data_IF_463132689446
#
_entry.id   IF_463132689446
#
_cell.length_a   1.000
_cell.length_b   1.000
_cell.length_c   1.000
_cell.angle_alpha   90.00
_cell.angle_beta   90.00
_cell.angle_gamma   90.00
#
_symmetry.space_group_name_H-M   'P 1'
#
loop_
_entity.id
_entity.type
_entity.pdbx_description
1 polymer ?
#
# COMPACT_ATOMS: atom_id res chain seq x y z
N UNK A 1 14.70 -10.90 -22.09
CA UNK A 1 13.95 -10.22 -21.36
C UNK A 1 14.77 -10.48 -19.90
N UNK A 2 15.49 -9.18 -19.28
CA UNK A 2 16.29 -9.64 -18.10
C UNK A 2 15.94 -8.89 -17.02
N UNK A 3 15.72 -9.71 -15.89
CA UNK A 3 15.01 -9.17 -14.53
C UNK A 3 15.74 -8.96 -13.64
N UNK A 4 15.91 -7.88 -13.32
CA UNK A 4 16.54 -6.66 -11.76
C UNK A 4 15.89 -6.50 -11.19
N UNK A 5 16.77 -6.98 -9.77
CA UNK A 5 15.68 -6.32 -8.24
C UNK A 5 15.74 -4.93 -7.75
N UNK A 6 14.42 -4.82 -7.84
CA UNK A 6 14.05 -3.32 -7.61
C UNK A 6 14.18 -2.90 -6.45
N UNK A 7 13.77 -3.51 -5.23
CA UNK A 7 14.37 -3.52 -4.31
C UNK A 7 14.05 -4.19 -3.50
N UNK A 8 15.00 -5.15 -2.45
CA UNK A 8 15.21 -5.61 -1.48
C UNK A 8 14.22 -5.76 0.19
N UNK A 9 13.31 -5.35 -0.40
CA UNK A 9 11.98 -4.86 1.17
C UNK A 9 12.43 -6.22 1.80
N UNK A 10 12.80 -7.16 2.06
CA UNK A 10 12.29 -8.14 3.09
C UNK A 10 11.23 -8.37 3.64
N UNK A 11 10.15 -7.95 2.85
CA UNK A 11 8.77 -8.12 3.30
C UNK A 11 8.52 -9.64 3.62
N UNK A 12 7.07 -9.21 4.45
CA UNK A 12 7.00 -10.97 5.04
C UNK A 12 5.97 -11.75 3.86
N UNK A 13 4.71 -10.42 3.60
CA UNK A 13 4.16 -10.87 2.55
C UNK A 13 3.88 -9.45 1.37
N UNK A 14 4.71 -9.35 0.46
CA UNK A 14 4.38 -8.17 -0.27
C UNK A 14 3.68 -8.52 -1.16
N UNK A 15 2.34 -7.88 -1.52
CA UNK A 15 1.20 -8.16 -2.21
C UNK A 15 0.69 -6.81 -3.31
N UNK A 16 -0.17 -6.69 -3.67
CA UNK A 16 -1.09 -5.54 -4.35
C UNK A 16 -0.17 -4.82 -5.07
N UNK A 17 0.65 -4.83 -6.13
CA UNK A 17 1.65 -3.69 -6.54
C UNK A 17 0.51 -3.00 -7.59
N UNK A 18 0.36 -1.77 -7.52
CA UNK A 18 -0.62 -0.74 -8.31
C UNK A 18 0.40 0.63 -8.62
N UNK A 19 0.39 0.67 -10.17
CA UNK A 19 1.22 1.92 -10.49
C UNK A 19 0.18 2.80 -10.49
N UNK A 20 0.52 3.98 -10.34
CA UNK A 20 -0.08 5.39 -10.73
C UNK A 20 0.65 6.02 -11.60
N UNK A 21 0.37 6.29 -12.88
CA UNK A 21 0.62 6.99 -14.00
C UNK A 21 1.36 8.04 -13.90
N UNK A 22 0.57 8.95 -12.82
CA UNK A 22 0.32 10.41 -12.72
C UNK A 22 1.81 10.73 -12.06
N UNK A 23 1.95 10.15 -10.97
CA UNK A 23 3.34 10.34 -10.07
C UNK A 23 4.12 9.24 -10.03
N UNK A 24 4.21 8.45 -10.99
CA UNK A 24 4.82 7.28 -11.23
C UNK A 24 5.32 6.79 -10.14
N UNK A 25 4.29 6.07 -9.37
CA UNK A 25 4.70 5.24 -8.00
C UNK A 25 3.85 3.97 -7.90
N UNK A 26 4.91 2.81 -7.59
CA UNK A 26 4.17 2.02 -7.43
C UNK A 26 3.87 1.89 -6.22
N UNK A 27 2.59 1.74 -5.88
CA UNK A 27 2.06 1.85 -4.20
C UNK A 27 1.87 -0.17 -4.25
N UNK A 28 2.28 -0.52 -3.70
CA UNK A 28 2.09 -1.96 -3.07
C UNK A 28 1.83 -1.86 -0.86
N UNK A 29 1.98 -2.98 -0.86
CA UNK A 29 1.23 -3.45 0.65
C UNK A 29 2.80 -4.98 1.15
N UNK A 30 2.93 -4.81 2.55
CA UNK A 30 3.32 -5.83 3.16
C UNK A 30 2.01 -6.16 4.13
N UNK A 31 1.54 -7.35 3.94
CA UNK A 31 -0.06 -7.70 4.49
C UNK A 31 0.54 -7.43 5.65
N UNK A 32 1.04 -8.89 6.31
CA UNK A 32 1.37 -9.23 7.26
C UNK A 32 1.96 -8.09 8.57
N UNK A 33 3.26 -7.47 8.11
CA UNK A 33 3.58 -6.09 8.79
C UNK A 33 2.21 -4.83 8.61
N UNK A 34 1.68 -5.22 8.16
CA UNK A 34 0.81 -4.06 8.19
C UNK A 34 1.10 -2.82 7.57
N UNK A 35 1.59 -2.91 6.02
CA UNK A 35 2.59 -1.80 5.60
C UNK A 35 2.06 -0.97 4.56
N UNK A 36 1.89 -0.07 4.05
CA UNK A 36 1.73 0.54 2.72
C UNK A 36 3.26 1.15 2.23
N UNK A 37 3.84 0.90 1.09
CA UNK A 37 4.72 1.29 0.29
C UNK A 37 4.61 1.95 -1.04
N UNK A 38 5.39 3.21 -1.43
CA UNK A 38 5.20 3.62 -2.53
C UNK A 38 6.89 3.73 -2.86
N UNK A 39 7.09 2.81 -3.85
CA UNK A 39 8.19 2.72 -4.38
C UNK A 39 9.33 1.48 -3.55
N UNK A 40 10.39 2.25 -2.78
CA UNK A 40 10.83 1.78 -1.94
C UNK A 40 10.74 2.60 -0.41
N UNK A 41 10.18 3.47 -0.68
CA UNK A 41 9.71 4.35 0.61
C UNK A 41 8.34 3.69 2.11
N UNK A 42 8.43 3.51 2.70
CA UNK A 42 7.44 3.10 3.84
C UNK A 42 6.73 4.64 4.03
N UNK A 43 5.27 3.86 3.52
CA UNK A 43 4.27 5.62 3.48
C UNK A 43 3.70 5.53 4.93
N UNK A 44 3.38 3.95 4.91
CA UNK A 44 2.42 4.47 6.70
C UNK A 44 2.21 2.44 6.85
N UNK A 45 2.21 2.46 8.66
CA UNK A 45 1.68 1.24 8.91
C UNK A 45 0.57 1.73 9.66
N UNK A 46 -0.42 0.45 9.24
CA UNK A 46 -2.00 0.67 10.12
C UNK A 46 -1.73 -0.65 11.05
N UNK A 47 -3.02 -0.33 11.70
CA UNK A 47 -2.95 -1.69 12.95
C UNK A 47 -3.92 -2.66 12.61
N UNK A 48 -4.28 -2.66 11.37
CA UNK A 48 -5.26 -3.75 10.47
C UNK A 48 -4.57 -3.78 9.65
N UNK A 49 -5.10 -5.18 8.81
CA UNK A 49 -4.04 -6.24 8.03
C UNK A 49 -4.65 -5.50 6.59
N UNK A 50 -4.14 -5.16 5.59
CA UNK A 50 -4.29 -4.70 4.79
C UNK A 50 -4.93 -5.87 3.45
N UNK A 51 -5.57 -5.93 2.71
CA UNK A 51 -6.49 -6.60 1.54
C UNK A 51 -5.96 -6.44 0.51
N UNK A 52 -5.83 -5.26 -0.10
CA UNK A 52 -5.88 -4.57 -0.86
C UNK A 52 -6.04 -3.38 -0.94
N UNK A 53 -5.07 -2.02 -2.24
CA UNK A 53 -5.22 -0.86 -2.50
C UNK A 53 -5.22 -0.63 -3.71
N UNK A 54 -5.87 0.12 -4.03
CA UNK A 54 -5.72 1.05 -5.36
C UNK A 54 -5.06 2.70 -5.18
N UNK A 55 -4.52 2.87 -6.03
CA UNK A 55 -4.69 4.87 -6.18
C UNK A 55 -5.80 5.41 -6.45
N UNK A 56 -6.40 6.48 -6.33
CA UNK A 56 -7.82 7.20 -6.89
C UNK A 56 -7.17 8.93 -7.51
N UNK A 57 -7.87 8.71 -8.58
CA UNK A 57 -7.47 9.93 -9.54
C UNK A 57 -7.24 11.41 -8.87
N UNK A 58 -7.95 11.60 -7.56
CA UNK A 58 -7.27 12.49 -6.64
C UNK A 58 -5.90 12.60 -5.82
N UNK A 59 -5.64 11.45 -6.02
CA UNK A 59 -4.25 11.29 -4.99
C UNK A 59 -4.19 10.39 -3.91
N UNK A 60 -5.33 10.57 -3.43
CA UNK A 60 -5.42 9.44 -2.45
C UNK A 60 -5.67 7.78 -3.00
N UNK A 61 -5.62 7.48 -1.92
CA UNK A 61 -5.68 5.73 -1.43
C UNK A 61 -6.56 5.53 -1.46
N UNK A 62 -7.46 4.27 -2.31
CA UNK A 62 -8.62 3.48 -1.51
C UNK A 62 -8.24 2.05 -0.62
N UNK A 63 -8.47 1.50 0.38
CA UNK A 63 -8.16 0.35 1.13
C UNK A 63 -8.98 -0.80 1.34
N UNK A 64 -8.91 -1.92 1.32
CA UNK A 64 -9.79 -2.88 1.73
C UNK A 64 -8.92 -3.45 2.98
N UNK A 65 -9.68 -2.86 4.65
CA UNK A 65 -8.71 -3.12 5.95
C UNK A 65 -9.63 -4.55 6.21
N UNK A 66 -8.70 -5.38 7.05
CA UNK A 66 -9.60 -6.49 7.74
C UNK A 66 -10.09 -6.03 9.33
N UNK A 67 -11.01 -5.38 9.54
CA UNK A 67 -11.31 -5.23 10.90
C UNK A 67 -11.83 -6.63 11.50
N UNK A 68 -12.29 -6.28 13.11
CA UNK A 68 -12.43 -7.03 13.90
C UNK A 68 -13.65 -6.65 14.52
N UNK A 69 -15.02 -6.84 14.68
CA UNK A 69 -15.65 -6.24 14.77
C UNK A 69 -16.46 -7.52 15.52
N UNK A 70 -16.17 -7.53 16.99
CA UNK A 70 -17.23 -8.75 17.95
C UNK A 70 -16.34 -10.14 17.60
N UNK A 71 -17.44 -11.15 16.74
CA UNK A 71 -16.26 -12.08 16.50
C UNK A 71 -16.26 -12.59 15.44
N UNK A 72 -16.42 -12.17 14.37
CA UNK A 72 -16.64 -11.46 13.19
C UNK A 72 -15.68 -10.71 12.26
N UNK A 73 -14.40 -10.92 11.40
CA UNK A 73 -13.81 -10.27 10.57
C UNK A 73 -14.77 -9.83 9.52
N UNK A 74 -14.92 -8.47 9.34
CA UNK A 74 -15.33 -7.62 8.67
C UNK A 74 -13.89 -6.80 7.79
N UNK A 75 -14.16 -6.72 6.04
CA UNK A 75 -13.52 -5.67 5.07
C UNK A 75 -14.79 -4.67 5.34
N UNK A 76 -13.54 -3.33 5.33
CA UNK A 76 -14.09 -2.12 5.13
C UNK A 76 -13.10 -0.91 4.38
N UNK A 77 -13.98 -0.61 3.52
CA UNK A 77 -13.39 0.61 2.72
C UNK A 77 -12.73 1.74 3.39
N UNK A 78 -11.56 2.23 3.15
CA UNK A 78 -11.47 3.46 3.60
C UNK A 78 -10.45 4.36 2.82
N UNK A 79 -10.40 5.57 2.50
CA UNK A 79 -9.28 6.09 1.98
C UNK A 79 -8.22 6.85 3.05
N UNK A 80 -6.96 7.26 2.34
CA UNK A 80 -6.13 7.88 2.93
C UNK A 80 -5.45 8.81 2.16
N UNK A 81 -4.82 9.89 2.89
CA UNK A 81 -3.98 10.46 1.94
C UNK A 81 -2.25 10.58 2.32
N UNK A 82 -1.76 10.27 1.26
CA UNK A 82 -0.52 10.25 1.33
C UNK A 82 0.29 11.60 1.64
N UNK A 83 0.90 11.25 3.24
CA UNK A 83 1.22 12.51 3.96
C UNK A 83 2.58 12.59 3.36
N UNK A 84 2.87 13.45 2.22
CA UNK A 84 4.12 14.44 1.37
C UNK A 84 4.05 14.23 0.13
N UNK A 85 3.99 15.36 -0.36
CA UNK A 85 4.05 15.47 -1.80
C UNK A 85 5.89 14.87 -2.13
N UNK A 86 5.62 14.01 -2.58
CA UNK A 86 7.09 13.22 -3.43
C UNK A 86 7.27 14.35 -4.13
N UNK A 87 8.74 14.69 -3.52
CA UNK A 87 9.75 16.01 -4.29
C UNK A 87 10.90 14.57 -4.97
N UNK A 88 10.59 14.38 -6.25
CA UNK A 88 11.85 13.60 -6.83
C UNK A 88 12.80 14.23 -6.30
N UNK A 89 14.11 13.55 -6.46
CA UNK A 89 15.60 13.94 -7.25
C UNK A 89 15.70 13.07 -7.97
#
# INVERSE_FOLDING_TARGET
MQAELFFDAKATLGEGPAWDEKTQTLYWVDILEKRIYAGTDLLVELDELIGCLAPRKNGNLILALRGYEGRASSWTLTWARPSRPFLRL
#
